data_IF_273248961696
#
_entry.id   IF_273248961696
#
_cell.length_a   1.000
_cell.length_b   1.000
_cell.length_c   1.000
_cell.angle_alpha   90.00
_cell.angle_beta   90.00
_cell.angle_gamma   90.00
#
_symmetry.space_group_name_H-M   'P 1'
#
loop_
_entity.id
_entity.type
_entity.pdbx_description
1 polymer ?
#
# COMPACT_ATOMS: atom_id res chain seq x y z
N UNK A 1 50.29 51.15 -48.31
CA UNK A 1 50.82 50.08 -47.50
C UNK A 1 49.94 49.90 -46.43
N UNK A 2 48.73 49.18 -46.49
CA UNK A 2 47.90 48.99 -45.07
C UNK A 2 48.00 47.80 -44.40
N UNK A 3 48.14 47.75 -43.68
CA UNK A 3 48.69 46.19 -42.61
C UNK A 3 47.07 46.26 -42.25
N UNK A 4 46.78 45.09 -42.53
CA UNK A 4 45.35 44.25 -42.37
C UNK A 4 46.03 43.52 -40.49
N UNK A 5 45.69 43.95 -39.42
CA UNK A 5 45.68 43.16 -38.19
C UNK A 5 44.73 41.98 -38.29
N UNK A 6 44.94 40.59 -38.41
CA UNK A 6 44.21 39.57 -38.17
C UNK A 6 43.67 39.48 -36.62
N UNK A 7 42.72 39.90 -36.22
CA UNK A 7 42.24 39.66 -34.72
C UNK A 7 41.67 37.80 -34.96
N UNK A 8 42.78 36.66 -33.93
CA UNK A 8 42.16 35.83 -33.80
C UNK A 8 41.06 35.55 -32.84
N UNK A 9 39.98 35.15 -32.74
CA UNK A 9 38.71 34.91 -32.02
C UNK A 9 38.87 33.16 -31.42
N UNK A 10 39.35 33.37 -30.27
CA UNK A 10 39.37 31.87 -30.16
C UNK A 10 37.90 31.48 -29.38
N UNK A 11 37.30 30.60 -30.15
CA UNK A 11 35.81 30.36 -29.73
C UNK A 11 35.83 29.20 -28.65
N UNK A 12 36.12 29.76 -27.34
CA UNK A 12 36.35 28.73 -25.67
C UNK A 12 34.79 28.19 -25.98
N UNK A 13 34.67 27.06 -25.95
CA UNK A 13 33.41 26.20 -25.80
C UNK A 13 33.22 26.47 -24.41
N UNK A 14 32.40 26.62 -24.16
CA UNK A 14 31.96 26.61 -22.30
C UNK A 14 30.68 25.46 -22.33
N UNK A 15 31.46 24.06 -21.91
CA UNK A 15 30.47 23.24 -21.71
C UNK A 15 29.90 23.23 -20.17
N UNK A 16 28.31 23.66 -20.47
CA UNK A 16 27.70 23.68 -19.26
C UNK A 16 27.21 22.64 -19.16
N UNK A 17 27.52 21.96 -18.06
CA UNK A 17 26.85 20.88 -17.55
C UNK A 17 25.76 21.04 -16.60
N UNK A 18 24.98 20.75 -16.99
CA UNK A 18 23.38 20.69 -16.43
C UNK A 18 23.50 19.24 -15.62
N UNK A 19 23.98 19.46 -14.24
CA UNK A 19 23.78 18.43 -13.43
C UNK A 19 21.97 18.59 -13.40
N UNK A 20 21.39 17.78 -13.53
CA UNK A 20 19.77 17.41 -13.60
C UNK A 20 19.62 16.93 -12.39
N UNK A 21 19.90 17.48 -10.92
CA UNK A 21 19.26 16.86 -9.98
C UNK A 21 17.91 16.48 -10.21
N UNK A 22 17.59 15.26 -10.49
CA UNK A 22 16.30 14.74 -9.95
C UNK A 22 15.24 15.09 -8.71
N UNK A 23 14.98 16.71 -9.14
CA UNK A 23 14.03 17.10 -8.49
C UNK A 23 12.57 16.25 -7.85
N UNK A 24 12.41 15.06 -7.07
CA UNK A 24 11.41 14.25 -6.89
C UNK A 24 10.43 15.41 -7.12
N UNK A 25 9.38 15.15 -8.22
CA UNK A 25 8.28 16.28 -8.47
C UNK A 25 6.93 16.45 -7.12
N UNK A 26 7.79 17.00 -6.30
CA UNK A 26 7.07 17.77 -5.14
C UNK A 26 5.55 18.68 -6.31
N UNK A 27 4.57 17.18 -6.36
CA UNK A 27 3.26 17.79 -6.90
C UNK A 27 3.22 19.26 -6.17
N UNK A 28 3.44 21.01 -6.83
CA UNK A 28 3.26 21.74 -6.40
C UNK A 28 1.41 21.78 -5.76
N UNK A 29 1.33 20.67 -5.62
CA UNK A 29 -0.37 21.36 -4.70
C UNK A 29 -0.16 22.55 -4.19
N UNK A 30 -0.66 23.96 -4.57
CA UNK A 30 -0.62 25.06 -4.33
C UNK A 30 -0.63 25.68 -2.95
N UNK A 31 0.03 26.32 -2.68
CA UNK A 31 0.63 26.69 -1.24
C UNK A 31 -0.89 27.11 -0.92
N UNK A 32 -1.90 26.68 -1.18
CA UNK A 32 -3.28 27.17 -1.04
C UNK A 32 -3.64 27.49 0.62
N UNK A 33 -4.21 28.34 0.95
CA UNK A 33 -4.86 28.57 2.00
C UNK A 33 -4.28 27.21 2.87
N UNK A 34 -4.33 27.37 4.18
CA UNK A 34 -4.15 26.30 4.96
C UNK A 34 -5.81 26.38 5.86
N UNK A 35 -6.20 25.39 5.95
CA UNK A 35 -8.07 24.98 6.75
C UNK A 35 -7.19 24.21 8.08
N UNK A 36 -7.98 24.90 8.78
CA UNK A 36 -8.26 23.72 10.38
C UNK A 36 -9.34 22.83 10.57
N UNK A 37 -9.09 21.09 10.27
CA UNK A 37 -10.27 20.63 10.24
C UNK A 37 -10.47 20.10 11.66
N UNK A 38 -11.74 20.04 12.12
CA UNK A 38 -12.05 18.80 13.34
C UNK A 38 -12.77 17.39 12.53
N UNK A 39 -11.73 16.58 12.99
CA UNK A 39 -12.18 15.01 12.82
C UNK A 39 -12.57 14.24 13.73
N UNK A 40 -13.69 13.78 13.85
CA UNK A 40 -13.32 11.96 14.91
C UNK A 40 -11.90 11.90 14.97
N UNK A 41 -11.66 11.18 15.60
CA UNK A 41 -10.84 10.42 16.17
C UNK A 41 -10.32 8.97 15.29
N UNK A 42 -9.25 8.11 14.74
CA UNK A 42 -9.22 7.10 14.55
C UNK A 42 -9.99 6.52 15.20
N UNK A 43 -10.87 5.00 15.11
CA UNK A 43 -11.00 4.20 16.17
C UNK A 43 -9.80 3.17 16.69
N UNK A 44 -9.95 2.75 18.11
CA UNK A 44 -9.08 2.03 18.54
C UNK A 44 -9.38 0.33 17.76
N UNK A 45 -7.94 0.27 17.47
CA UNK A 45 -7.95 -1.28 16.53
C UNK A 45 -8.62 -2.28 17.35
N UNK A 46 -9.56 -3.06 17.13
CA UNK A 46 -10.21 -4.15 17.58
C UNK A 46 -9.71 -5.54 16.94
N UNK A 47 -9.50 -6.41 18.14
CA UNK A 47 -9.15 -7.81 18.19
C UNK A 47 -9.42 -8.52 17.31
N UNK A 48 -9.40 -9.32 16.86
CA UNK A 48 -9.68 -10.40 15.50
C UNK A 48 -9.06 -11.93 16.12
N UNK A 49 -10.31 -12.99 16.02
CA UNK A 49 -9.61 -14.66 15.58
C UNK A 49 -10.56 -14.56 14.73
N UNK A 50 -10.08 -15.05 13.45
CA UNK A 50 -9.49 -15.42 12.60
C UNK A 50 -9.12 -17.32 12.23
N UNK A 51 -10.18 -17.50 11.33
CA UNK A 51 -10.28 -19.23 10.90
C UNK A 51 -8.99 -18.74 9.56
N UNK A 52 -7.55 -19.97 10.20
CA UNK A 52 -6.62 -19.69 8.67
C UNK A 52 -7.23 -20.34 7.31
N UNK A 53 -8.34 -21.23 7.15
CA UNK A 53 -8.54 -22.14 6.21
C UNK A 53 -9.53 -21.20 5.30
N UNK A 54 -9.91 -19.93 5.92
CA UNK A 54 -11.10 -19.40 5.09
C UNK A 54 -10.45 -17.75 5.09
N UNK A 55 -9.42 -17.49 5.84
CA UNK A 55 -8.88 -16.52 5.44
C UNK A 55 -7.60 -16.21 5.02
N UNK A 56 -7.17 -15.19 3.76
CA UNK A 56 -6.02 -14.97 3.40
C UNK A 56 -5.26 -13.48 3.46
N UNK A 57 -4.14 -13.51 3.46
CA UNK A 57 -3.19 -12.84 3.28
C UNK A 57 -3.00 -11.47 2.00
N UNK A 58 -3.55 -10.43 1.87
CA UNK A 58 -3.24 -9.83 0.46
C UNK A 58 -1.92 -8.68 0.81
N UNK A 59 -0.93 -9.04 0.36
CA UNK A 59 0.30 -7.90 0.11
C UNK A 59 0.11 -6.76 -0.45
N UNK A 60 0.37 -5.87 -0.74
CA UNK A 60 0.15 -4.83 -1.53
C UNK A 60 1.17 -4.30 -1.82
N UNK A 61 1.80 -3.90 -2.95
CA UNK A 61 3.08 -2.81 -3.00
C UNK A 61 4.10 -2.61 -2.04
N UNK A 62 4.62 -3.81 -1.25
CA UNK A 62 5.27 -3.94 -0.30
C UNK A 62 6.84 -3.84 -1.41
N UNK A 63 7.20 -3.27 -1.81
CA UNK A 63 7.57 -3.13 -3.08
C UNK A 63 9.17 -2.06 -3.18
N UNK A 64 10.66 -2.62 -3.30
CA UNK A 64 11.51 -1.20 -3.54
C UNK A 64 11.11 -0.14 -4.39
N UNK A 65 10.57 0.39 -5.20
CA UNK A 65 10.34 1.46 -5.15
C UNK A 65 8.91 2.18 -5.21
N UNK A 66 8.29 1.68 -4.42
CA UNK A 66 6.90 2.31 -4.12
C UNK A 66 7.12 2.34 -2.00
N UNK A 67 7.29 0.93 -1.63
CA UNK A 67 6.92 0.86 0.20
C UNK A 67 8.42 0.89 0.12
N UNK A 68 9.60 0.23 -0.01
CA UNK A 68 10.96 0.82 0.32
C UNK A 68 11.91 2.05 -0.19
N UNK A 69 10.77 2.48 -0.75
CA UNK A 69 11.11 4.40 -1.09
C UNK A 69 11.10 5.24 0.29
N UNK A 70 10.03 4.52 0.93
CA UNK A 70 9.07 5.26 2.21
C UNK A 70 10.07 5.36 3.63
N UNK A 71 9.95 5.83 3.84
CA UNK A 71 10.39 6.16 5.74
C UNK A 71 9.53 5.52 6.50
N UNK A 72 8.52 5.86 6.02
CA UNK A 72 6.94 4.89 7.22
C UNK A 72 6.83 3.85 7.10
N UNK A 73 7.39 3.03 5.49
CA UNK A 73 7.17 1.81 5.45
C UNK A 73 8.59 1.05 6.26
N UNK A 74 9.67 1.49 5.74
CA UNK A 74 11.19 0.89 6.68
C UNK A 74 10.76 0.99 8.24
N UNK A 75 10.60 2.55 8.80
CA UNK A 75 10.58 2.26 10.27
C UNK A 75 9.16 1.85 11.29
N UNK A 76 8.35 1.53 10.08
CA UNK A 76 6.68 1.56 10.95
C UNK A 76 5.94 0.35 10.33
N UNK A 77 6.11 0.22 9.84
CA UNK A 77 5.08 -0.87 8.42
C UNK A 77 6.55 -2.43 8.91
N UNK A 78 7.48 -2.69 8.24
CA UNK A 78 7.89 -3.86 8.26
C UNK A 78 8.38 -4.15 9.35
N UNK A 79 8.43 -3.81 10.28
CA UNK A 79 9.33 -4.22 11.80
C UNK A 79 7.86 -5.02 12.63
N UNK A 80 6.43 -4.70 11.98
CA UNK A 80 4.88 -4.91 12.88
C UNK A 80 4.82 -6.20 11.79
N UNK A 81 5.52 -6.06 10.11
CA UNK A 81 4.91 -6.99 8.87
C UNK A 81 6.26 -8.53 9.07
N UNK A 82 6.96 -7.97 9.42
CA UNK A 82 7.81 -9.18 9.08
C UNK A 82 7.40 -10.01 10.33
N UNK A 83 7.24 -9.89 11.66
CA UNK A 83 6.85 -11.19 12.25
C UNK A 83 5.44 -11.34 12.11
N UNK A 84 4.70 -10.57 11.53
CA UNK A 84 3.22 -11.34 11.35
C UNK A 84 3.31 -11.74 10.02
N UNK A 85 3.69 -11.54 9.39
CA UNK A 85 4.34 -12.50 8.06
C UNK A 85 4.39 -14.36 8.51
N UNK A 86 5.89 -14.21 8.97
CA UNK A 86 5.90 -15.63 9.83
C UNK A 86 4.97 -16.51 10.80
N UNK A 87 4.23 -15.27 11.16
CA UNK A 87 2.99 -16.16 11.73
C UNK A 87 1.94 -16.78 10.79
N UNK A 88 1.10 -15.92 9.58
CA UNK A 88 0.63 -16.23 8.63
C UNK A 88 1.06 -17.59 8.25
N UNK A 89 2.37 -17.61 7.71
CA UNK A 89 2.70 -18.74 7.26
C UNK A 89 2.82 -20.11 7.96
N UNK A 90 3.07 -19.61 9.40
CA UNK A 90 2.56 -20.63 10.32
C UNK A 90 1.98 -21.12 10.49
N UNK A 91 0.52 -20.49 10.32
CA UNK A 91 -0.42 -20.67 9.99
C UNK A 91 -1.56 -21.24 9.28
N UNK A 92 -0.37 -21.63 7.66
CA UNK A 92 -1.15 -22.29 6.81
C UNK A 92 -2.19 -20.81 6.11
N UNK A 93 -2.35 -19.54 6.09
CA UNK A 93 -3.04 -19.23 5.34
C UNK A 93 -2.59 -18.85 3.53
N UNK A 94 -3.80 -18.73 2.88
CA UNK A 94 -3.53 -18.25 1.75
C UNK A 94 -2.84 -16.84 1.86
N UNK A 95 -1.87 -16.82 0.77
CA UNK A 95 -1.17 -15.41 0.80
C UNK A 95 -1.36 -15.12 -0.73
N UNK A 96 -1.81 -13.77 -1.04
CA UNK A 96 -1.97 -12.98 -2.24
C UNK A 96 -1.03 -11.80 -2.18
N UNK A 97 -0.76 -11.25 -3.93
CA UNK A 97 0.49 -10.27 -3.64
C UNK A 97 0.00 -9.70 -4.97
N UNK A 98 -0.03 -8.57 -4.74
CA UNK A 98 -0.90 -7.28 -5.63
C UNK A 98 0.18 -5.97 -5.67
N UNK A 99 0.65 -5.80 -7.05
CA UNK A 99 1.25 -4.54 -7.53
C UNK A 99 1.65 -4.63 -9.30
N UNK A 100 2.36 -4.08 -9.54
CA UNK A 100 2.10 -3.02 -10.96
C UNK A 100 2.98 -3.88 -11.83
N UNK A 101 2.51 -5.02 -13.13
CA UNK A 101 3.62 -6.04 -13.83
C UNK A 101 5.48 -5.28 -13.75
N UNK A 102 5.21 -4.35 -13.87
CA UNK A 102 6.79 -3.40 -13.63
C UNK A 102 7.87 -4.07 -12.47
N UNK A 103 6.88 -4.19 -11.33
CA UNK A 103 7.28 -3.89 -10.09
C UNK A 103 7.25 -5.37 -9.42
N UNK A 104 6.54 -6.85 -10.16
CA UNK A 104 6.29 -8.08 -9.73
C UNK A 104 8.29 -8.73 -8.70
N UNK A 105 8.81 -8.29 -9.28
CA UNK A 105 10.62 -9.26 -9.40
C UNK A 105 10.73 -8.18 -8.20
N UNK A 106 10.08 -7.17 -7.75
CA UNK A 106 10.98 -6.09 -6.57
C UNK A 106 10.97 -6.07 -5.31
N UNK A 107 9.50 -7.17 -4.47
CA UNK A 107 9.61 -7.22 -3.61
C UNK A 107 10.67 -6.92 -2.49
N UNK A 108 10.16 -6.36 -1.38
CA UNK A 108 10.78 -6.60 -0.13
C UNK A 108 11.18 -7.65 0.36
N UNK A 109 12.84 -7.85 0.88
CA UNK A 109 13.19 -9.42 0.95
C UNK A 109 12.45 -9.93 2.56
N UNK A 110 11.63 -9.23 3.58
CA UNK A 110 11.26 -9.45 4.54
C UNK A 110 9.77 -10.31 3.86
N UNK A 111 9.53 -9.85 3.24
CA UNK A 111 7.78 -9.88 2.68
C UNK A 111 7.46 -10.76 1.36
N UNK A 112 8.65 -11.68 1.11
CA UNK A 112 8.95 -11.92 -0.64
C UNK A 112 7.84 -12.81 -1.03
N UNK A 113 6.66 -13.32 -1.99
CA UNK A 113 6.37 -14.20 -2.37
C UNK A 113 6.48 -15.40 -2.26
N UNK A 114 6.40 -16.47 -1.75
CA UNK A 114 6.94 -17.82 -1.45
C UNK A 114 6.19 -18.57 -2.93
N UNK A 115 6.88 -19.63 -3.19
CA UNK A 115 5.89 -20.48 -4.36
C UNK A 115 4.79 -21.30 -3.97
N UNK A 116 3.72 -21.10 -4.56
CA UNK A 116 2.66 -21.61 -4.44
C UNK A 116 1.83 -20.16 -3.75
N UNK A 117 2.02 -18.76 -3.67
CA UNK A 117 1.40 -18.10 -3.68
C UNK A 117 0.80 -17.43 -4.76
N UNK A 118 -0.40 -16.15 -4.45
CA UNK A 118 -1.51 -16.05 -5.69
C UNK A 118 -0.55 -14.67 -6.10
N UNK A 119 -0.23 -14.73 -7.44
CA UNK A 119 0.50 -13.05 -7.62
C UNK A 119 -0.43 -12.49 -8.43
N UNK A 120 -0.83 -11.23 -8.05
CA UNK A 120 -1.83 -10.13 -9.59
C UNK A 120 -0.88 -9.14 -9.69
N UNK A 121 -0.70 -9.04 -10.97
CA UNK A 121 -0.62 -7.70 -11.40
C UNK A 121 -1.85 -6.99 -12.07
N UNK A 122 -1.97 -5.00 -12.03
CA UNK A 122 -2.72 -4.43 -12.72
C UNK A 122 -2.29 -3.11 -12.71
N UNK A 123 -3.11 -2.04 -13.48
CA UNK A 123 -2.49 -1.02 -13.19
C UNK A 123 -3.38 -0.28 -12.22
N UNK A 124 -4.45 -0.58 -12.21
CA UNK A 124 -5.35 -0.16 -10.88
C UNK A 124 -5.23 -0.22 -9.30
N UNK A 125 -5.80 1.19 -9.17
CA UNK A 125 -5.59 0.40 -7.36
C UNK A 125 -6.01 -0.51 -6.77
N UNK A 126 -7.75 -1.18 -7.04
CA UNK A 126 -8.46 -1.88 -6.92
C UNK A 126 -7.51 -3.35 -7.99
N UNK A 127 -7.00 -4.14 -6.83
CA UNK A 127 -6.48 -5.78 -7.24
C UNK A 127 -7.29 -6.48 -8.01
N UNK A 128 -8.76 -6.36 -7.55
CA UNK A 128 -9.85 -7.06 -8.40
C UNK A 128 -10.21 -6.79 -9.45
N UNK A 129 -9.55 -5.47 -9.87
CA UNK A 129 -10.43 -5.06 -11.52
C UNK A 129 -9.60 -5.49 -12.53
N UNK A 130 -10.45 -6.36 -13.31
CA UNK A 130 -9.64 -6.65 -14.46
C UNK A 130 -8.56 -8.02 -13.73
N UNK A 131 -8.66 -8.55 -12.86
CA UNK A 131 -7.98 -9.78 -12.57
C UNK A 131 -8.31 -11.21 -12.51
N UNK A 132 -8.12 -12.02 -12.12
CA UNK A 132 -8.32 -13.20 -11.52
C UNK A 132 -8.69 -13.70 -10.24
N UNK A 133 -8.18 -12.53 -9.43
CA UNK A 133 -8.02 -12.26 -7.79
C UNK A 133 -8.82 -13.25 -7.17
N UNK A 134 -10.70 -12.90 -7.30
CA UNK A 134 -11.70 -13.43 -6.88
C UNK A 134 -11.95 -14.42 -7.31
N UNK A 135 -11.58 -15.10 -8.94
CA UNK A 135 -11.88 -16.32 -8.87
C UNK A 135 -10.86 -17.40 -7.87
N UNK A 136 -9.56 -16.68 -8.24
CA UNK A 136 -8.44 -17.64 -7.25
C UNK A 136 -8.40 -17.31 -5.95
N UNK A 137 -9.17 -16.68 -5.07
CA UNK A 137 -9.21 -16.57 -3.44
C UNK A 137 -11.02 -17.66 -3.39
N UNK A 138 -11.73 -17.47 -4.17
CA UNK A 138 -12.81 -17.84 -3.77
C UNK A 138 -12.65 -19.73 -4.09
N UNK A 139 -12.08 -20.13 -5.06
CA UNK A 139 -11.44 -21.58 -5.34
C UNK A 139 -11.06 -22.02 -3.86
N UNK A 140 -10.08 -21.38 -3.51
CA UNK A 140 -9.53 -21.72 -2.05
C UNK A 140 -10.53 -21.49 -0.71
N UNK A 141 -11.35 -20.91 -0.77
CA UNK A 141 -12.51 -21.01 0.03
C UNK A 141 -12.48 -19.56 0.89
N UNK A 142 -11.54 -18.93 0.57
CA UNK A 142 -11.80 -17.46 1.27
C UNK A 142 -12.61 -16.69 1.97
N UNK A 143 -13.16 -16.20 2.68
CA UNK A 143 -14.00 -15.31 3.28
C UNK A 143 -14.12 -14.11 3.91
N UNK A 144 -12.81 -14.18 4.33
CA UNK A 144 -11.78 -13.05 5.04
C UNK A 144 -10.77 -12.51 4.38
N UNK A 145 -10.32 -11.29 4.12
CA UNK A 145 -9.05 -10.90 3.54
C UNK A 145 -8.58 -9.97 4.44
N UNK A 146 -7.05 -9.72 5.06
CA UNK A 146 -6.15 -9.20 5.91
C UNK A 146 -5.56 -8.56 5.08
N UNK A 147 -5.70 -6.89 4.39
CA UNK A 147 -5.42 -6.44 3.51
C UNK A 147 -4.25 -5.62 3.83
N UNK A 148 -2.86 -5.59 3.46
CA UNK A 148 -1.62 -5.03 4.21
C UNK A 148 -1.09 -4.58 3.17
N UNK A 149 -0.37 -3.09 2.85
CA UNK A 149 0.88 -2.48 2.07
C UNK A 149 0.64 -0.78 2.19
N UNK A 150 0.77 -0.33 0.91
CA UNK A 150 1.55 0.62 0.72
C UNK A 150 0.26 1.06 -0.46
N UNK A 151 -0.44 2.57 -0.36
CA UNK A 151 -0.93 3.02 0.84
C UNK A 151 -2.55 3.13 0.96
N UNK A 152 -2.35 3.19 2.40
CA UNK A 152 -3.72 2.96 2.65
C UNK A 152 -5.23 4.07 2.25
N UNK A 153 -4.65 5.29 1.49
CA UNK A 153 -5.41 6.05 0.84
C UNK A 153 -5.63 5.64 -0.90
N UNK A 154 -4.66 4.51 -0.84
CA UNK A 154 -4.70 4.04 -2.24
C UNK A 154 -5.24 2.72 -2.38
N UNK A 155 -4.35 1.90 -2.69
CA UNK A 155 -4.39 0.12 -3.19
C UNK A 155 -4.57 -0.39 -1.88
N UNK A 156 -4.51 -0.43 -0.74
CA UNK A 156 -5.27 -0.58 0.57
C UNK A 156 -6.76 -0.61 0.69
N UNK A 157 -7.18 1.00 0.24
CA UNK A 157 -8.79 1.49 0.54
C UNK A 157 -9.45 0.77 -0.50
N UNK A 158 -8.59 1.14 -2.24
CA UNK A 158 -9.35 0.70 -3.34
C UNK A 158 -9.32 -1.38 -3.37
N UNK A 159 -8.72 -1.69 -3.13
CA UNK A 159 -8.88 -3.56 -3.05
C UNK A 159 -9.62 -3.75 -1.81
N UNK A 160 -9.68 -3.15 -0.58
CA UNK A 160 -10.47 -2.73 0.61
C UNK A 160 -12.13 -3.17 -0.26
N UNK A 161 -12.47 -2.03 -0.79
CA UNK A 161 -13.73 -1.51 -1.30
C UNK A 161 -13.82 -2.79 -2.46
N UNK A 162 -12.73 -3.07 -3.22
CA UNK A 162 -12.78 -4.30 -4.14
C UNK A 162 -13.64 -5.38 -3.79
N UNK A 163 -12.81 -6.03 -2.20
CA UNK A 163 -13.00 -6.64 -1.64
C UNK A 163 -14.60 -7.32 -0.70
N UNK A 164 -15.16 -5.78 -0.33
CA UNK A 164 -16.48 -6.09 0.22
C UNK A 164 -17.43 -6.01 -0.43
N UNK A 165 -17.06 -5.77 -1.97
CA UNK A 165 -18.78 -5.34 -2.95
C UNK A 165 -18.72 -7.12 -3.83
N UNK A 166 -17.58 -7.70 -3.35
CA UNK A 166 -17.50 -9.58 -3.75
C UNK A 166 -17.59 -9.91 -2.30
N UNK A 167 -18.37 -9.39 -1.15
CA UNK A 167 -19.02 -10.47 -0.13
C UNK A 167 -17.89 -10.47 0.90
N UNK A 168 -16.37 -10.37 0.29
CA UNK A 168 -15.11 -10.34 1.83
C UNK A 168 -15.59 -9.84 2.88
N UNK A 169 -15.38 -9.74 4.20
CA UNK A 169 -14.88 -9.52 5.06
C UNK A 169 -13.87 -9.18 5.51
N UNK A 170 -12.85 -7.79 5.89
CA UNK A 170 -11.80 -7.29 5.55
C UNK A 170 -11.35 -7.11 6.92
N UNK A 171 -9.86 -7.00 7.06
CA UNK A 171 -9.01 -6.56 8.79
C UNK A 171 -8.09 -6.07 8.02
N UNK A 172 -8.23 -4.87 8.36
CA UNK A 172 -6.74 -3.67 7.81
C UNK A 172 -5.87 -3.29 9.42
N UNK A 173 -4.88 -4.46 9.29
CA UNK A 173 -3.87 -3.73 10.27
C UNK A 173 -3.18 -2.73 10.11
N UNK A 174 -3.42 -1.55 10.85
CA UNK A 174 -3.19 -0.12 10.90
C UNK A 174 -1.40 -0.20 11.32
N UNK A 175 -0.97 -0.85 11.74
CA UNK A 175 0.76 -1.24 11.78
C UNK A 175 1.51 -1.80 10.68
N UNK A 176 0.70 -1.66 9.65
CA UNK A 176 1.11 -2.56 8.39
C UNK A 176 1.00 -1.48 7.11
N UNK A 177 -0.28 -0.80 7.23
CA UNK A 177 -0.43 0.26 6.25
C UNK A 177 -0.13 1.81 6.69
N UNK A 178 0.15 2.57 5.74
CA UNK A 178 0.57 3.90 6.07
C UNK A 178 0.31 4.71 4.66
N UNK A 179 0.21 6.31 5.17
CA UNK A 179 0.54 6.61 3.66
C UNK A 179 1.57 8.13 3.61
N UNK A 180 1.39 8.89 2.46
CA UNK A 180 2.62 9.73 2.99
C UNK A 180 2.77 11.12 3.91
N UNK A 181 1.93 11.27 4.52
CA UNK A 181 1.22 12.20 5.87
C UNK A 181 0.26 11.56 6.35
N UNK A 182 0.63 12.06 7.69
CA UNK A 182 -0.59 11.73 9.04
C UNK A 182 -1.98 12.00 8.64
N UNK A 183 -1.74 12.77 7.96
CA UNK A 183 -3.41 13.18 7.44
C UNK A 183 -4.21 12.52 6.45
N UNK A 184 -3.28 12.42 5.38
CA UNK A 184 -3.67 11.23 4.52
C UNK A 184 -3.94 9.96 5.08
N UNK A 185 -2.66 9.05 5.44
CA UNK A 185 -3.31 7.97 6.98
C UNK A 185 -4.63 8.03 7.16
N UNK A 186 -4.91 9.09 8.34
CA UNK A 186 -6.29 9.22 9.03
C UNK A 186 -7.36 9.50 7.83
N UNK A 187 -7.10 10.02 6.91
CA UNK A 187 -8.48 10.15 6.21
C UNK A 187 -8.78 8.44 5.24
N UNK A 188 -7.13 7.91 4.75
CA UNK A 188 -7.81 6.77 4.46
C UNK A 188 -8.26 5.94 5.02
N UNK A 189 -7.82 5.52 6.78
CA UNK A 189 -8.49 5.02 7.52
C UNK A 189 -10.22 5.01 8.17
N UNK A 190 -10.80 6.37 7.95
CA UNK A 190 -11.84 6.77 7.85
C UNK A 190 -12.62 6.39 6.31
N UNK A 191 -12.20 6.54 5.68
CA UNK A 191 -12.16 5.79 3.85
C UNK A 191 -12.80 4.50 4.27
N UNK A 192 -12.07 3.79 4.48
CA UNK A 192 -12.12 2.02 4.49
C UNK A 192 -13.29 1.77 5.46
N UNK A 193 -13.39 2.19 6.62
CA UNK A 193 -14.53 2.00 7.51
C UNK A 193 -15.61 2.45 7.02
N UNK A 194 -16.20 3.71 6.20
CA UNK A 194 -16.95 4.27 5.72
C UNK A 194 -17.75 3.80 4.34
N UNK A 195 -16.58 2.60 3.62
CA UNK A 195 -17.18 2.31 2.37
C UNK A 195 -17.42 0.76 2.56
N UNK A 196 -18.14 0.36 1.72
CA UNK A 196 -19.04 -0.81 1.33
C UNK A 196 -19.92 -1.13 2.83
N UNK A 197 -20.33 -1.94 3.41
CA UNK A 197 -20.95 -1.96 4.45
C UNK A 197 -20.16 -1.20 5.84
N UNK A 198 -20.25 0.21 5.55
CA UNK A 198 -19.41 1.04 6.86
C UNK A 198 -19.87 0.60 8.34
N UNK A 199 -18.71 0.51 8.86
CA UNK A 199 -18.20 -0.05 10.10
C UNK A 199 -17.48 1.63 10.83
N UNK A 200 -18.35 2.21 10.98
CA UNK A 200 -17.09 3.59 11.76
C UNK A 200 -17.25 3.44 13.50
N UNK A 201 -17.98 2.11 13.65
CA UNK A 201 -17.68 1.46 15.21
C UNK A 201 -16.58 0.50 15.52
N UNK A 202 -15.77 0.41 14.47
CA UNK A 202 -15.06 -0.83 14.52
C UNK A 202 -15.52 -1.95 14.85
N UNK A 203 -16.31 -2.16 15.17
CA UNK A 203 -17.07 -3.56 15.11
C UNK A 203 -16.47 -4.77 14.54
N UNK A 204 -15.45 -5.52 15.37
CA UNK A 204 -15.08 -6.82 14.77
C UNK A 204 -15.68 -7.37 13.98
N UNK A 205 -14.99 -8.04 12.73
CA UNK A 205 -15.63 -8.61 11.82
C UNK A 205 -16.77 -8.65 11.54
N UNK A 206 -17.79 -7.19 11.41
CA UNK A 206 -18.70 -6.89 10.73
C UNK A 206 -19.06 -7.67 9.57
N UNK A 207 -19.65 -8.50 8.74
CA UNK A 207 -19.81 -9.07 7.43
C UNK A 207 -19.68 -7.93 6.66
N UNK A 208 -18.81 -8.37 5.71
CA UNK A 208 -18.47 -7.27 4.20
C UNK A 208 -18.34 -6.24 4.76
N UNK A 209 -17.93 -5.39 5.50
CA UNK A 209 -17.06 -4.25 6.12
C UNK A 209 -15.10 -4.05 6.40
N UNK A 210 -14.74 -3.34 6.78
CA UNK A 210 -13.95 -3.17 7.04
C UNK A 210 -13.76 -3.12 8.70
N UNK A 211 -12.52 -3.93 9.49
CA UNK A 211 -12.58 -3.56 10.47
C UNK A 211 -10.95 -3.61 10.61
N UNK A 212 -10.40 -2.23 11.69
CA UNK A 212 -9.17 -1.97 12.01
C UNK A 212 -8.66 -2.82 12.84
N UNK A 213 -7.28 -3.35 12.69
CA UNK A 213 -6.61 -4.08 14.06
C UNK A 213 -5.52 -3.61 14.13
N UNK A 214 -4.54 -4.36 14.75
CA UNK A 214 -3.08 -4.59 14.91
C UNK A 214 -2.24 -5.67 14.75
N UNK A 215 -1.22 -6.07 13.90
CA UNK A 215 -0.69 -7.57 13.92
C UNK A 215 -0.67 -8.39 15.38
N UNK A 216 -0.61 -7.55 16.35
CA UNK A 216 -0.67 -7.97 17.69
C UNK A 216 -1.69 -8.82 18.18
N UNK A 217 -2.67 -8.08 17.51
CA UNK A 217 -4.31 -8.18 18.22
C UNK A 217 -4.98 -9.06 16.95
N UNK A 218 -4.06 -9.81 16.19
CA UNK A 218 -4.86 -10.48 15.11
C UNK A 218 -4.44 -12.09 15.82
N UNK A 219 -5.68 -13.09 15.59
CA UNK A 219 -4.88 -14.48 16.04
C UNK A 219 -5.50 -15.49 15.04
N UNK A 220 -5.00 -16.16 15.09
CA UNK A 220 -5.68 -17.30 14.25
C UNK A 220 -5.96 -18.71 14.90
N UNK A 221 -7.14 -19.54 14.87
CA UNK A 221 -7.86 -20.59 15.25
C UNK A 221 -8.49 -21.70 14.09
#
# INVERSE_FOLDING_TARGET
MTLVRTVLVSSGLVLVLFGGAADAQQNPRAAGKMVTLQMPATPDPAPVTLDPKTTALMVLDYVEPICGAQPSCKDKMLPAMTPFMERVRKAGLTVAYGTRERNMSKWLKEVAPAPGDIKITNTAQDRFFNTDLDAALKAKGVKTLIIVGWKISGSVTYTSVGAMVRDYTVVVPMDTTSAASDYETTIGFYNVLNSGNANLANQPLKPKATTLSRTDMITFQ
#
